data_IF_957784203800
#
_entry.id   IF_957784203800
#
_cell.length_a   1.000
_cell.length_b   1.000
_cell.length_c   1.000
_cell.angle_alpha   90.00
_cell.angle_beta   90.00
_cell.angle_gamma   90.00
#
_symmetry.space_group_name_H-M   'P 1'
#
loop_
_entity.id
_entity.type
_entity.pdbx_description
1 polymer ?
#
# COMPACT_ATOMS: atom_id res chain seq x y z
N UNK A 1 7.19 -8.81 -8.42
CA UNK A 1 8.15 -8.09 -7.40
C UNK A 1 8.27 -9.20 -5.84
N UNK A 2 9.33 -8.57 -5.49
CA UNK A 2 9.96 -10.00 -4.33
C UNK A 2 10.19 -9.43 -3.19
N UNK A 3 10.45 -8.21 -3.24
CA UNK A 3 10.81 -6.98 -1.81
C UNK A 3 9.94 -5.63 -1.59
N UNK A 4 10.15 -5.46 -0.73
CA UNK A 4 9.68 -4.05 0.02
C UNK A 4 9.75 -2.78 -0.95
N UNK A 5 9.17 -2.12 -1.33
CA UNK A 5 9.44 -0.64 -2.48
C UNK A 5 8.74 0.10 -1.93
N UNK A 6 8.70 1.20 -2.16
CA UNK A 6 8.00 2.46 -2.42
C UNK A 6 7.71 2.97 -3.73
N UNK A 7 6.76 3.28 -4.36
CA UNK A 7 6.05 3.68 -5.54
C UNK A 7 6.19 5.63 -5.30
N UNK A 8 6.37 5.78 -6.33
CA UNK A 8 6.39 7.22 -6.22
C UNK A 8 5.10 8.12 -6.90
N UNK A 9 5.28 8.91 -6.39
CA UNK A 9 3.42 9.96 -6.78
C UNK A 9 3.22 10.14 -8.50
N UNK A 10 4.56 10.48 -9.19
CA UNK A 10 4.21 10.96 -10.23
C UNK A 10 4.34 10.15 -11.57
N UNK A 11 4.99 8.98 -11.30
CA UNK A 11 5.35 8.55 -12.83
C UNK A 11 5.52 7.14 -12.45
N UNK A 12 5.06 6.15 -11.69
CA UNK A 12 4.94 5.20 -11.48
C UNK A 12 4.04 4.17 -12.09
N UNK A 13 2.17 4.79 -11.66
CA UNK A 13 1.64 4.32 -12.69
C UNK A 13 0.55 5.88 -12.84
N UNK A 14 0.08 5.88 -14.16
CA UNK A 14 -0.61 6.95 -14.69
C UNK A 14 -2.17 6.44 -14.80
N UNK A 15 -2.99 7.28 -15.19
CA UNK A 15 -4.01 7.27 -15.65
C UNK A 15 -4.35 8.39 -16.72
N UNK A 16 -4.97 7.97 -17.94
CA UNK A 16 -5.20 8.52 -19.41
C UNK A 16 -4.23 9.26 -19.84
N UNK A 17 -3.11 8.76 -19.61
CA UNK A 17 -1.55 8.90 -20.08
C UNK A 17 -1.23 10.45 -19.07
N UNK A 18 -1.91 10.52 -17.81
CA UNK A 18 -1.37 11.26 -17.29
C UNK A 18 -0.64 11.27 -16.11
N UNK A 19 -0.03 11.48 -15.10
CA UNK A 19 0.59 11.50 -13.88
C UNK A 19 -0.42 12.81 -12.89
N UNK A 20 0.39 12.33 -12.13
CA UNK A 20 -0.61 13.33 -11.07
C UNK A 20 -0.21 15.03 -11.00
N UNK A 21 -0.82 15.73 -10.91
CA UNK A 21 -1.38 17.33 -11.33
C UNK A 21 -1.71 17.38 -13.25
N UNK A 22 -1.79 16.14 -13.28
CA UNK A 22 -2.07 16.03 -14.92
C UNK A 22 -1.13 15.95 -15.87
N UNK A 23 0.30 15.98 -15.46
CA UNK A 23 1.38 15.52 -15.94
C UNK A 23 1.49 14.92 -17.27
N UNK A 24 1.87 15.00 -18.44
CA UNK A 24 1.44 14.27 -19.59
C UNK A 24 3.05 13.25 -19.38
N UNK A 25 2.82 12.06 -19.81
CA UNK A 25 3.92 10.64 -20.10
C UNK A 25 5.10 11.28 -20.93
N UNK A 26 4.62 12.10 -22.01
CA UNK A 26 5.93 12.45 -23.21
C UNK A 26 6.75 13.32 -21.83
N UNK A 27 6.88 14.16 -20.98
CA UNK A 27 7.67 15.08 -20.20
C UNK A 27 8.52 13.87 -19.65
N UNK A 28 8.16 12.69 -18.90
CA UNK A 28 8.73 11.66 -18.43
C UNK A 28 9.52 10.91 -19.31
N UNK A 29 8.75 10.16 -20.50
CA UNK A 29 9.88 10.15 -21.41
C UNK A 29 10.19 10.92 -21.76
N UNK A 30 10.87 12.50 -22.25
CA UNK A 30 11.57 13.05 -22.69
C UNK A 30 12.70 13.29 -21.28
N UNK A 31 12.40 13.62 -20.11
CA UNK A 31 13.27 13.78 -18.94
C UNK A 31 14.10 11.75 -18.78
N UNK A 32 13.87 10.67 -19.53
CA UNK A 32 14.63 9.60 -19.17
C UNK A 32 13.98 9.00 -17.88
N UNK A 33 12.97 9.77 -17.15
CA UNK A 33 12.61 9.07 -16.03
C UNK A 33 11.98 10.20 -15.30
N UNK A 34 11.54 10.28 -14.16
CA UNK A 34 10.60 10.93 -13.40
C UNK A 34 11.41 12.57 -13.17
N UNK A 35 10.89 13.71 -13.87
CA UNK A 35 11.37 15.15 -13.38
C UNK A 35 10.60 15.45 -12.52
N UNK A 36 9.81 15.07 -11.89
CA UNK A 36 9.06 15.66 -10.59
C UNK A 36 8.11 15.08 -9.94
N UNK A 37 7.98 14.71 -8.85
CA UNK A 37 7.67 13.67 -7.61
C UNK A 37 8.37 12.52 -7.79
N UNK A 38 9.64 12.44 -8.09
CA UNK A 38 10.19 11.08 -7.76
C UNK A 38 10.76 11.07 -6.86
N UNK A 39 10.94 9.60 -6.30
CA UNK A 39 11.48 9.60 -5.27
C UNK A 39 12.56 10.34 -4.43
N UNK A 40 13.10 10.74 -4.83
CA UNK A 40 14.30 11.73 -4.23
C UNK A 40 13.25 13.28 -3.33
N UNK A 41 12.12 13.40 -3.85
CA UNK A 41 11.37 14.38 -2.89
C UNK A 41 11.22 13.30 -1.43
N UNK A 42 11.35 12.25 -1.16
CA UNK A 42 11.74 11.79 0.05
C UNK A 42 13.07 11.70 0.79
N UNK A 43 13.45 11.69 -0.16
CA UNK A 43 15.24 11.83 0.13
C UNK A 43 15.51 11.85 1.72
N UNK A 44 14.80 12.94 2.57
CA UNK A 44 15.42 13.31 3.79
C UNK A 44 14.41 12.46 4.58
N UNK A 45 13.76 10.89 4.28
CA UNK A 45 12.65 9.74 4.66
C UNK A 45 11.44 10.60 5.21
N UNK A 46 10.51 9.50 5.82
CA UNK A 46 9.40 9.32 6.07
C UNK A 46 9.20 9.03 7.58
N UNK A 47 8.76 10.00 8.68
CA UNK A 47 8.40 9.42 9.97
C UNK A 47 7.43 10.15 10.26
N UNK A 48 6.34 9.02 10.41
CA UNK A 48 5.47 9.21 10.96
C UNK A 48 4.42 8.11 11.99
N UNK A 49 2.90 8.46 12.36
CA UNK A 49 2.00 7.22 13.09
C UNK A 49 2.20 6.53 11.59
N UNK A 50 1.71 5.07 11.62
CA UNK A 50 1.47 4.15 11.39
C UNK A 50 0.44 3.18 11.83
N UNK A 51 -0.88 3.15 10.85
CA UNK A 51 -1.80 2.00 11.41
C UNK A 51 -1.68 0.81 10.53
N UNK A 52 -1.51 -0.24 11.40
CA UNK A 52 -1.71 -1.46 10.79
C UNK A 52 -3.25 -1.96 10.72
N UNK A 53 -3.58 -2.28 9.79
CA UNK A 53 -4.70 -3.05 9.68
C UNK A 53 -4.79 -4.54 9.09
N UNK A 54 -4.71 -5.49 10.60
CA UNK A 54 -4.85 -6.91 9.99
C UNK A 54 -6.11 -7.39 9.38
N UNK A 55 -6.18 -7.64 8.32
CA UNK A 55 -7.49 -7.94 7.40
C UNK A 55 -7.58 -9.58 7.99
N UNK A 56 -6.75 -10.36 8.50
CA UNK A 56 -6.89 -11.61 9.00
C UNK A 56 -8.21 -11.51 10.12
N UNK A 57 -8.26 -10.56 10.78
CA UNK A 57 -9.40 -10.67 12.00
C UNK A 57 -10.25 -10.61 11.39
N UNK A 58 -10.46 -9.88 10.15
CA UNK A 58 -12.21 -9.62 9.61
C UNK A 58 -12.96 -10.82 9.35
N UNK A 59 -14.13 -10.79 9.73
CA UNK A 59 -15.12 -11.85 10.03
C UNK A 59 -15.77 -12.86 8.57
N UNK A 60 -15.07 -14.20 8.08
CA UNK A 60 -15.26 -14.38 7.14
C UNK A 60 -14.19 -14.23 5.99
N UNK A 61 -12.87 -13.35 6.16
CA UNK A 61 -12.21 -13.06 4.78
C UNK A 61 -10.98 -14.19 4.84
N UNK A 62 -10.40 -14.09 6.39
CA UNK A 62 -9.15 -15.17 6.42
C UNK A 62 -9.40 -16.79 6.85
N UNK A 63 -8.57 -17.24 6.20
CA UNK A 63 -9.01 -18.91 6.13
C UNK A 63 -8.38 -19.01 8.02
N UNK A 64 -8.39 -20.42 7.67
CA UNK A 64 -7.78 -21.28 9.38
C UNK A 64 -6.70 -20.94 9.13
N UNK A 65 -5.63 -21.07 8.27
CA UNK A 65 -4.26 -21.14 8.35
C UNK A 65 -3.72 -19.48 8.23
N UNK A 66 -4.62 -18.08 8.65
CA UNK A 66 -4.51 -17.16 9.00
C UNK A 66 -3.92 -16.23 7.63
N UNK A 67 -4.65 -16.08 6.69
CA UNK A 67 -4.30 -15.06 5.60
C UNK A 67 -5.59 -15.46 5.02
N UNK A 68 -5.30 -14.07 3.93
CA UNK A 68 -6.54 -13.75 3.21
C UNK A 68 -6.05 -14.21 2.13
N UNK A 69 -7.31 -14.88 1.24
CA UNK A 69 -7.52 -15.62 0.07
C UNK A 69 -6.97 -14.54 -1.34
N UNK A 70 -5.78 -15.36 -2.09
CA UNK A 70 -5.86 -14.19 -3.54
C UNK A 70 -6.80 -13.95 -3.93
N UNK A 71 -7.38 -12.52 -4.85
CA UNK A 71 -8.41 -12.07 -5.33
C UNK A 71 -9.71 -11.74 -4.29
N UNK A 72 -9.47 -11.73 -2.70
CA UNK A 72 -10.44 -11.14 -1.50
C UNK A 72 -9.90 -9.76 -1.48
N UNK A 73 -11.14 -8.89 -1.71
CA UNK A 73 -10.99 -7.20 -1.59
C UNK A 73 -11.19 -6.85 -0.26
N UNK A 74 -10.43 -6.01 0.40
CA UNK A 74 -10.45 -5.47 1.62
C UNK A 74 -11.31 -3.80 1.12
N UNK A 75 -12.67 -3.82 1.67
CA UNK A 75 -13.09 -2.41 1.75
C UNK A 75 -12.92 -1.51 2.73
N UNK A 76 -13.75 -0.11 1.90
CA UNK A 76 -13.74 0.80 3.01
C UNK A 76 -14.43 0.59 4.76
N UNK A 77 -15.54 -0.39 4.01
CA UNK A 77 -16.43 -0.82 5.53
C UNK A 77 -15.46 -1.77 6.62
N UNK A 78 -14.72 -2.86 6.20
CA UNK A 78 -13.33 -3.25 6.54
C UNK A 78 -12.72 -2.63 7.26
N UNK A 79 -12.32 -1.30 6.81
CA UNK A 79 -11.42 -0.80 7.43
C UNK A 79 -12.36 -0.30 8.59
N UNK A 80 -13.46 0.63 8.74
CA UNK A 80 -14.19 1.07 9.27
C UNK A 80 -14.24 -0.19 10.35
N UNK A 81 -14.34 -1.14 10.33
CA UNK A 81 -14.50 -2.89 11.12
C UNK A 81 -13.31 -2.75 12.08
N UNK A 82 -12.07 -2.75 11.18
CA UNK A 82 -10.91 -2.97 11.54
C UNK A 82 -10.45 -1.63 12.66
N UNK A 83 -10.92 -0.26 12.42
CA UNK A 83 -10.37 1.23 13.24
C UNK A 83 -11.35 0.15 14.93
N UNK A 84 -12.15 -0.26 14.79
CA UNK A 84 -13.34 -0.28 16.16
C UNK A 84 -12.55 -1.93 16.72
N UNK A 85 -12.39 -3.04 16.13
CA UNK A 85 -11.36 -4.18 16.27
C UNK A 85 -10.07 -4.11 16.82
N UNK A 86 -9.42 -2.59 16.34
CA UNK A 86 -8.16 -2.76 16.99
C UNK A 86 -8.08 -1.58 17.49
N UNK A 87 -9.12 -0.87 18.05
CA UNK A 87 -8.82 0.33 18.73
C UNK A 87 -8.54 1.82 18.36
N UNK A 88 -7.92 1.46 17.21
CA UNK A 88 -7.74 2.62 16.37
C UNK A 88 -8.42 3.77 15.26
N UNK A 89 -8.08 4.52 15.67
CA UNK A 89 -8.74 5.78 14.11
C UNK A 89 -7.29 6.46 13.70
N UNK A 90 -8.00 6.29 12.54
CA UNK A 90 -6.73 7.28 11.59
C UNK A 90 -6.95 8.43 11.49
N UNK A 91 -6.00 9.29 11.65
CA UNK A 91 -5.78 10.40 11.40
C UNK A 91 -5.07 11.70 10.07
N UNK A 92 -5.27 12.64 9.80
CA UNK A 92 -4.67 12.94 9.00
C UNK A 92 -3.07 13.22 9.07
N UNK A 93 -2.22 12.74 8.31
CA UNK A 93 -0.45 12.44 8.07
C UNK A 93 -0.25 10.93 8.52
N UNK A 94 -1.27 10.53 8.99
CA UNK A 94 -0.85 8.47 9.27
C UNK A 94 -0.57 7.64 7.53
N UNK A 95 -0.07 7.19 7.99
CA UNK A 95 -0.06 5.69 7.01
C UNK A 95 -0.75 5.09 7.42
N UNK A 96 -1.59 4.03 6.29
CA UNK A 96 -2.25 3.20 6.80
C UNK A 96 -1.21 1.85 5.85
N UNK A 97 -1.56 0.97 6.66
CA UNK A 97 -0.88 -0.71 5.90
C UNK A 97 -1.88 -1.27 6.48
N UNK A 98 -1.61 -2.39 5.27
CA UNK A 98 -2.78 -3.72 5.27
C UNK A 98 -1.99 -5.17 5.19
N UNK A 99 -2.14 -5.63 6.48
CA UNK A 99 -1.74 -6.86 6.17
C UNK A 99 -2.60 -8.01 5.82
N UNK A 100 -2.57 -8.90 4.82
CA UNK A 100 -3.15 -9.68 4.52
C UNK A 100 -2.55 -11.12 5.00
N UNK A 101 -1.71 -11.79 5.04
CA UNK A 101 -0.89 -13.21 5.70
C UNK A 101 -0.57 -13.32 4.50
N UNK A 102 0.21 -12.64 3.21
CA UNK A 102 0.91 -12.99 2.32
C UNK A 102 2.26 -13.44 2.30
N UNK A 103 3.04 -13.05 3.14
CA UNK A 103 4.18 -14.04 3.24
C UNK A 103 4.11 -15.39 4.17
N UNK A 104 3.07 -15.60 4.84
CA UNK A 104 3.06 -16.84 5.34
C UNK A 104 2.09 -17.80 4.67
N UNK A 105 1.31 -17.16 3.34
CA UNK A 105 0.54 -18.13 2.69
C UNK A 105 1.65 -18.77 1.22
N UNK A 106 2.85 -17.19 1.15
CA UNK A 106 3.52 -17.68 0.74
C UNK A 106 5.36 -18.94 0.67
N UNK A 107 5.41 -19.17 1.91
CA UNK A 107 6.09 -20.12 2.99
C UNK A 107 5.34 -21.45 2.70
N UNK A 108 4.29 -21.37 2.79
CA UNK A 108 3.21 -22.40 3.17
C UNK A 108 2.81 -23.51 1.53
N UNK A 109 2.59 -22.30 0.91
CA UNK A 109 1.73 -22.84 -0.16
C UNK A 109 3.26 -22.50 -1.72
N UNK A 110 3.97 -21.90 -1.45
CA UNK A 110 4.75 -21.41 -2.54
C UNK A 110 5.01 -19.81 -3.14
N UNK A 111 5.56 -19.74 -3.78
CA UNK A 111 5.42 -18.38 -4.58
C UNK A 111 4.35 -18.47 -5.89
N UNK A 112 3.42 -17.58 -6.33
CA UNK A 112 2.57 -17.60 -7.23
C UNK A 112 2.48 -16.22 -8.19
N UNK A 113 1.88 -16.03 -9.22
CA UNK A 113 1.63 -14.48 -9.84
C UNK A 113 0.39 -14.04 -10.07
N UNK A 114 0.18 -13.09 -10.49
CA UNK A 114 -0.96 -12.34 -10.86
C UNK A 114 -1.94 -13.04 -11.63
N UNK A 115 -2.03 -14.12 -12.16
CA UNK A 115 -2.84 -15.32 -12.37
C UNK A 115 -3.72 -15.68 -11.47
N UNK A 116 -2.76 -16.13 -10.43
CA UNK A 116 -3.84 -16.72 -9.10
C UNK A 116 -4.35 -15.06 -8.60
N UNK A 117 -4.21 -14.04 -8.30
CA UNK A 117 -4.16 -12.87 -7.71
C UNK A 117 -3.89 -12.03 -6.59
N UNK A 118 -4.50 -11.30 -6.33
CA UNK A 118 -3.60 -10.73 -4.65
C UNK A 118 -4.93 -10.28 -4.05
N UNK A 119 -4.99 -10.92 -2.27
CA UNK A 119 -5.42 -9.99 -1.38
C UNK A 119 -5.10 -8.44 -1.76
N UNK A 120 -6.11 -7.69 -1.59
CA UNK A 120 -5.74 -6.09 -0.84
C UNK A 120 -6.78 -5.29 -1.10
N UNK A 121 -6.32 -3.42 -1.18
CA UNK A 121 -7.57 -2.91 -1.12
C UNK A 121 -8.15 -2.72 -2.50
N UNK A 122 -9.74 -2.60 -1.89
CA UNK A 122 -10.77 -2.22 -3.15
C UNK A 122 -10.64 -1.34 -3.63
N UNK A 123 -11.17 -0.41 -4.95
CA UNK A 123 -11.01 0.92 -5.27
C UNK A 123 -11.81 2.21 -4.45
N UNK A 124 -12.61 1.47 -3.78
CA UNK A 124 -13.36 2.60 -2.75
C UNK A 124 -13.01 2.86 -1.47
N UNK A 125 -11.72 1.98 -1.51
CA UNK A 125 -10.66 2.91 -0.33
C UNK A 125 -10.46 4.27 -0.49
N UNK A 126 -10.08 4.59 -1.58
CA UNK A 126 -9.44 6.17 -2.24
C UNK A 126 -10.62 7.11 -1.38
N UNK A 127 -11.90 6.88 -0.80
CA UNK A 127 -12.72 7.64 -0.06
C UNK A 127 -12.49 7.65 1.29
N UNK A 128 -12.07 6.92 1.88
CA UNK A 128 -11.50 6.49 3.34
C UNK A 128 -9.81 7.09 3.55
N UNK A 129 -9.09 7.05 2.24
CA UNK A 129 -7.82 7.43 1.90
C UNK A 129 -8.01 9.35 2.10
N UNK A 130 -8.73 9.58 1.20
CA UNK A 130 -9.63 11.50 1.24
C UNK A 130 -10.00 11.66 2.64
N UNK A 131 -10.91 11.41 2.94
CA UNK A 131 -11.61 11.22 4.26
C UNK A 131 -10.56 11.59 5.52
N UNK A 132 -9.92 10.55 5.68
CA UNK A 132 -9.30 10.89 6.96
C UNK A 132 -7.58 11.82 6.80
N UNK A 133 -7.46 11.76 5.51
CA UNK A 133 -6.11 12.69 5.19
C UNK A 133 -4.95 11.86 5.14
N UNK A 134 -5.27 10.38 4.77
CA UNK A 134 -4.25 9.24 4.74
C UNK A 134 -2.82 9.97 4.11
N UNK A 135 -1.40 10.27 4.56
CA UNK A 135 -0.64 10.60 3.51
C UNK A 135 0.21 9.51 2.97
N UNK A 136 -0.04 8.22 3.51
CA UNK A 136 1.18 6.88 2.74
C UNK A 136 0.11 5.88 3.10
N UNK A 137 -0.01 4.88 1.67
CA UNK A 137 -0.78 3.85 1.96
C UNK A 137 0.36 2.57 1.79
N UNK A 138 0.24 1.34 1.83
CA UNK A 138 0.95 0.42 1.50
C UNK A 138 -0.08 -0.96 2.04
N UNK A 139 0.50 -2.12 1.48
CA UNK A 139 0.66 -3.44 2.45
C UNK A 139 1.46 -4.52 2.00
N UNK A 140 1.04 -5.73 2.52
CA UNK A 140 2.15 -6.95 2.29
C UNK A 140 2.27 -7.42 0.63
N UNK A 141 1.21 -6.95 -0.13
CA UNK A 141 0.99 -7.05 -1.46
C UNK A 141 1.18 -5.94 -2.28
N UNK A 142 0.76 -6.12 -3.57
CA UNK A 142 0.61 -5.09 -4.36
C UNK A 142 -0.40 -4.13 -4.38
N UNK A 143 -0.74 -3.86 -2.95
CA UNK A 143 -1.46 -2.92 -2.40
C UNK A 143 -3.28 -3.13 -2.88
N UNK A 144 -3.06 -3.23 -4.05
CA UNK A 144 -4.19 -3.35 -4.81
C UNK A 144 -5.00 -4.90 -4.88
N UNK A 145 -5.85 -5.23 -4.70
CA UNK A 145 -6.74 -6.81 -4.83
C UNK A 145 -6.85 -7.05 -6.20
N UNK A 146 -6.47 -8.14 -6.71
CA UNK A 146 -6.12 -8.78 -8.19
C UNK A 146 -6.79 -9.76 -8.56
N UNK A 147 -7.64 -9.89 -8.59
CA UNK A 147 -8.42 -8.98 -10.27
C UNK A 147 -9.13 -7.73 -9.31
N UNK A 148 -9.05 -6.23 -9.85
CA UNK A 148 -9.66 -5.40 -9.15
C UNK A 148 -11.27 -5.49 -9.27
N UNK A 149 -11.86 -6.05 -9.80
CA UNK A 149 -13.19 -6.30 -10.18
C UNK A 149 -13.58 -5.56 -11.00
N UNK A 150 -12.72 -4.44 -11.55
CA UNK A 150 -12.89 -3.37 -12.85
C UNK A 150 -12.73 -3.56 -14.56
N UNK A 151 -12.80 -2.96 -14.99
CA UNK A 151 -13.03 -2.88 -16.23
C UNK A 151 -10.69 -3.09 -16.62
N UNK A 152 -10.51 -4.10 -17.51
CA UNK A 152 -8.99 -4.08 -17.50
C UNK A 152 -7.88 -2.74 -17.75
N UNK A 153 -9.01 -1.38 -18.72
CA UNK A 153 -8.30 -0.29 -18.35
C UNK A 153 -8.07 0.26 -16.74
N UNK A 154 -8.88 -0.55 -15.77
CA UNK A 154 -8.47 0.23 -14.70
C UNK A 154 -7.72 -1.22 -14.04
N UNK A 155 -6.52 -1.88 -14.32
CA UNK A 155 -6.02 -2.77 -13.30
C UNK A 155 -6.02 -2.73 -11.90
N UNK A 156 -5.36 -1.78 -11.80
CA UNK A 156 -4.46 -1.07 -10.34
C UNK A 156 -5.47 -0.02 -9.73
N UNK A 157 -6.79 0.13 -9.16
CA UNK A 157 -7.48 1.50 -8.99
C UNK A 157 -6.96 2.37 -7.96
N UNK A 158 -6.48 1.32 -6.99
CA UNK A 158 -5.82 2.33 -5.65
C UNK A 158 -4.25 2.55 -6.36
N UNK A 159 -3.37 2.16 -7.22
CA UNK A 159 -2.37 2.64 -7.41
C UNK A 159 -2.74 4.38 -8.66
N UNK A 160 -3.71 4.18 -9.72
CA UNK A 160 -4.08 4.93 -9.87
C UNK A 160 -4.87 6.53 -9.10
N UNK A 161 -4.97 5.79 -8.39
CA UNK A 161 -6.27 6.68 -7.22
C UNK A 161 -5.20 7.77 -7.00
N UNK A 162 -4.55 6.81 -5.65
CA UNK A 162 -3.51 7.19 -4.54
C UNK A 162 -2.43 8.07 -5.50
N UNK A 163 -1.49 7.28 -6.35
CA UNK A 163 -0.40 8.14 -7.47
C UNK A 163 -1.04 9.28 -7.95
N UNK A 164 -1.96 8.78 -9.05
CA UNK A 164 -1.84 9.64 -10.03
C UNK A 164 -3.35 10.71 -9.64
N UNK A 165 -4.02 10.60 -9.17
CA UNK A 165 -5.27 11.39 -8.73
C UNK A 165 -4.53 12.08 -7.15
N UNK A 166 -4.83 11.31 -6.21
CA UNK A 166 -4.41 12.20 -5.04
C UNK A 166 -2.75 12.16 -4.67
N UNK A 167 -1.68 11.99 -5.45
CA UNK A 167 -0.39 12.48 -5.11
C UNK A 167 0.18 11.47 -3.33
N UNK A 168 -0.74 10.43 -3.18
CA UNK A 168 -0.41 9.70 -2.19
C UNK A 168 1.10 8.45 -2.45
N UNK A 169 1.81 8.23 -2.21
CA UNK A 169 2.53 7.31 -2.83
C UNK A 169 2.66 5.90 -1.93
N UNK A 170 2.83 4.96 -2.56
CA UNK A 170 2.43 3.68 -1.91
C UNK A 170 3.64 2.69 -1.85
N UNK A 171 3.47 1.95 -0.13
CA UNK A 171 4.27 1.13 0.09
C UNK A 171 3.67 -0.29 -0.14
N UNK A 172 4.92 -0.62 -1.42
CA UNK A 172 4.85 -2.25 -1.39
C UNK A 172 5.44 -3.74 -0.83
N UNK A 173 4.47 -4.48 -1.30
CA UNK A 173 5.76 -5.87 -0.73
C UNK A 173 5.96 -5.90 0.47
N UNK A 174 5.28 -5.26 1.95
CA UNK A 174 6.18 -5.05 2.86
C UNK A 174 6.36 -6.08 3.21
N UNK A 175 7.04 -6.43 4.54
CA UNK A 175 7.19 -7.79 5.49
C UNK A 175 6.35 -7.66 6.87
N UNK A 176 5.12 -7.51 7.20
CA UNK A 176 4.57 -7.24 8.22
C UNK A 176 4.33 -9.00 9.37
N UNK A 177 5.17 -9.87 9.13
CA UNK A 177 5.40 -10.66 9.78
C UNK A 177 5.62 -10.23 11.32
N UNK A 178 6.42 -9.99 11.12
CA UNK A 178 6.89 -9.85 13.19
C UNK A 178 6.25 -8.43 13.58
N UNK A 179 5.81 -7.20 12.57
CA UNK A 179 5.49 -6.33 13.09
C UNK A 179 3.59 -6.25 13.43
N UNK A 180 2.98 -7.57 12.63
CA UNK A 180 1.34 -7.62 12.98
C UNK A 180 1.66 -8.62 14.38
N UNK A 181 2.43 -9.75 14.83
CA UNK A 181 2.74 -10.62 15.61
C UNK A 181 2.95 -9.46 16.95
N UNK A 182 3.85 -8.71 17.21
CA UNK A 182 3.98 -7.49 18.33
C UNK A 182 2.51 -6.84 18.55
N UNK A 183 1.82 -6.37 17.34
CA UNK A 183 0.65 -5.80 17.25
C UNK A 183 0.03 -6.42 18.05
N UNK A 184 -0.31 -7.92 17.95
CA UNK A 184 -1.48 -8.58 18.17
C UNK A 184 -1.04 -8.92 19.84
N UNK A 185 0.42 -8.87 20.49
CA UNK A 185 1.08 -9.68 21.83
C UNK A 185 0.34 -8.07 22.83
N UNK A 186 0.67 -6.88 22.21
CA UNK A 186 0.41 -6.15 22.65
C UNK A 186 -0.93 -4.58 22.76
N UNK A 187 -1.57 -5.77 22.17
CA UNK A 187 -2.84 -5.11 21.30
C UNK A 187 -2.83 -3.69 21.36
N UNK A 188 -2.24 -3.62 20.47
CA UNK A 188 -1.50 -2.27 19.80
C UNK A 188 -1.14 -1.80 18.23
N UNK A 189 -2.16 -1.80 17.39
CA UNK A 189 -1.61 -1.51 15.72
C UNK A 189 -1.29 -0.32 15.32
N UNK A 190 -1.24 0.43 15.79
CA UNK A 190 -0.20 1.49 16.32
C UNK A 190 1.30 1.91 16.28
N UNK A 191 2.12 2.87 15.78
CA UNK A 191 2.96 2.79 15.76
C UNK A 191 4.35 3.93 15.34
N UNK A 192 5.49 4.13 15.69
CA UNK A 192 6.70 4.95 15.12
C UNK A 192 6.72 4.09 13.68
N UNK A 193 6.48 4.86 12.61
CA UNK A 193 6.93 4.67 10.70
C UNK A 193 7.69 5.24 10.90
N UNK A 194 8.94 4.53 10.10
CA UNK A 194 10.02 5.20 9.86
C UNK A 194 10.85 4.31 8.45
N UNK A 195 11.36 5.29 7.40
CA UNK A 195 11.12 5.01 6.11
C UNK A 195 12.29 5.89 4.95
N UNK A 196 13.21 5.10 4.58
CA UNK A 196 14.10 6.09 3.97
C UNK A 196 14.11 5.31 2.53
N UNK A 197 13.90 5.88 1.52
CA UNK A 197 14.20 5.46 0.23
C UNK A 197 15.69 5.66 -0.39
N UNK A 198 16.08 5.17 -1.35
CA UNK A 198 17.37 5.37 -1.87
C UNK A 198 17.23 6.89 -2.63
N UNK A 199 18.10 7.35 -2.97
CA UNK A 199 18.43 8.81 -3.36
C UNK A 199 18.24 8.67 -4.51
N UNK A 200 17.48 8.02 -5.67
CA UNK A 200 17.81 7.98 -7.05
C UNK A 200 17.32 9.10 -7.70
N UNK A 201 18.12 10.21 -8.64
CA UNK A 201 17.41 10.97 -8.84
C UNK A 201 16.78 10.08 -10.12
N UNK A 202 15.65 10.91 -10.43
CA UNK A 202 14.60 10.69 -11.67
C UNK A 202 13.87 9.61 -11.39
N UNK A 203 13.89 8.86 -10.39
CA UNK A 203 13.40 7.33 -9.67
C UNK A 203 11.94 7.24 -9.68
N UNK A 204 11.40 6.26 -10.46
CA UNK A 204 10.14 6.13 -10.26
C UNK A 204 9.84 5.57 -8.83
N UNK A 205 10.09 4.74 -8.43
CA UNK A 205 10.07 3.75 -6.75
C UNK A 205 12.00 3.92 -6.13
N UNK A 206 11.72 3.01 -5.34
CA UNK A 206 12.95 2.42 -4.71
C UNK A 206 12.43 1.51 -3.33
N UNK A 207 13.52 0.66 -3.58
CA UNK A 207 12.94 -0.65 -2.62
C UNK A 207 13.64 -0.09 -1.46
N UNK A 208 13.31 -0.48 -0.27
CA UNK A 208 13.77 0.22 0.86
C UNK A 208 13.70 -0.98 2.23
N UNK A 209 13.54 -0.71 3.29
CA UNK A 209 13.59 -1.64 4.64
C UNK A 209 12.93 -0.68 5.31
N UNK A 210 11.57 -0.12 6.12
CA UNK A 210 11.00 0.54 7.10
C UNK A 210 11.30 0.06 8.28
N UNK A 211 11.29 0.91 8.82
CA UNK A 211 10.66 0.36 10.62
C UNK A 211 9.73 0.71 11.08
N UNK A 212 8.94 -0.10 12.04
CA UNK A 212 8.00 -0.54 12.56
C UNK A 212 8.84 0.21 14.24
N UNK A 213 8.43 1.15 15.16
CA UNK A 213 8.72 0.92 16.29
C UNK A 213 7.31 1.09 17.34
N UNK A 214 7.16 0.22 18.06
CA UNK A 214 5.74 0.01 18.95
C UNK A 214 6.49 1.04 20.41
#
# INVERSE_FOLDING_TARGET
>A
VVHSHLDAVDCHVMYQGKGYNGRPMEDIKAAGGCPKGNIDALKDGVVTRAILFDATLLPGKATAQGWVEPGTPVHREDLETLEKMEHVKVAPGDVILLYTGRWKRRAEKGPWGRDTGFAGYHGDVAYFLKERGVSFIGSDGPTDVMPSGFPASVGLPIHQLALAAMGIDIFDNLDFERAVEHARQLNRYEFLFSAAPLRIALGTGSPLNPLAIF
#
